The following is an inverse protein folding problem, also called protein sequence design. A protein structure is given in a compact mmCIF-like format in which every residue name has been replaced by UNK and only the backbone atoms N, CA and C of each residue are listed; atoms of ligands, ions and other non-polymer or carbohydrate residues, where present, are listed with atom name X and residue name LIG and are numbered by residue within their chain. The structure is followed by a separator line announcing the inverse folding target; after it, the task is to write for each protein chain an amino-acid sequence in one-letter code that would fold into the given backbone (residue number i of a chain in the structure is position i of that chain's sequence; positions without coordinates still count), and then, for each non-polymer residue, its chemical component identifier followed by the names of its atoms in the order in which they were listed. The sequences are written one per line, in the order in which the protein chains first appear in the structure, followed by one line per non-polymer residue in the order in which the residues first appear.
data_IF_387237589825
#
_entry.id   IF_387237589825
#
_cell.length_a   1.000
_cell.length_b   1.000
_cell.length_c   1.000
_cell.angle_alpha   90.00
_cell.angle_beta   90.00
_cell.angle_gamma   90.00
#
_symmetry.space_group_name_H-M   'P 1'
#
loop_
_entity.id
_entity.type
_entity.pdbx_description
1 polymer ?
#
# COMPACT_ATOMS: atom_id res chain seq x y z
N UNK A 1 -21.47 6.47 -1.88
CA UNK A 1 -20.87 6.68 -0.82
C UNK A 1 -19.27 6.85 -1.47
N UNK A 2 -17.96 8.04 -0.33
CA UNK A 2 -16.79 8.06 -0.58
C UNK A 2 -16.05 7.17 0.30
N UNK A 3 -14.73 7.57 0.20
CA UNK A 3 -13.55 7.15 1.07
C UNK A 3 -13.77 8.21 2.54
N UNK A 4 -13.62 7.69 3.59
CA UNK A 4 -13.85 7.95 4.90
C UNK A 4 -12.73 7.87 5.77
N UNK A 5 -11.92 8.85 6.24
CA UNK A 5 -10.95 8.86 7.32
C UNK A 5 -11.46 7.95 8.82
N UNK A 6 -10.84 6.62 9.15
CA UNK A 6 -10.98 6.18 10.00
C UNK A 6 -9.92 6.75 11.62
N UNK A 7 -10.68 7.06 12.65
CA UNK A 7 -9.95 8.13 13.69
C UNK A 7 -8.57 7.46 14.29
N UNK A 8 -7.21 7.53 14.35
CA UNK A 8 -6.18 7.29 14.94
C UNK A 8 -6.14 6.44 15.50
N UNK A 9 -7.24 6.51 17.02
CA UNK A 9 -7.38 5.61 17.97
C UNK A 9 -7.82 4.30 17.80
N UNK A 10 -8.63 4.53 16.83
CA UNK A 10 -9.42 2.70 16.58
C UNK A 10 -8.53 2.14 15.11
N UNK A 11 -8.27 3.08 14.56
CA UNK A 11 -7.10 2.32 14.03
C UNK A 11 -6.12 1.14 14.60
N UNK A 12 -5.32 2.07 15.60
CA UNK A 12 -3.87 1.00 16.49
C UNK A 12 -4.47 0.42 17.28
N UNK A 13 -6.05 0.54 18.01
CA UNK A 13 -6.37 -0.85 18.20
C UNK A 13 -6.83 -1.45 17.92
N UNK A 14 -6.99 -2.07 16.54
CA UNK A 14 -7.09 -3.25 15.47
C UNK A 14 -6.23 -3.35 14.89
N UNK A 15 -5.62 -2.62 14.01
CA UNK A 15 -4.02 -3.03 13.68
C UNK A 15 -2.69 -2.51 14.11
N UNK A 16 -1.93 -2.96 14.12
CA UNK A 16 0.03 -2.50 14.66
C UNK A 16 0.13 -1.33 13.62
N UNK A 17 1.25 -0.47 14.13
CA UNK A 17 1.48 0.69 13.70
C UNK A 17 2.93 -0.19 13.56
N UNK A 18 3.28 -0.67 12.17
CA UNK A 18 4.57 -1.25 12.15
C UNK A 18 5.58 -0.18 11.25
N UNK A 19 6.82 0.23 11.72
CA UNK A 19 8.62 0.95 11.25
C UNK A 19 9.46 0.02 10.67
N UNK A 20 10.27 0.46 10.17
CA UNK A 20 11.19 -0.49 9.12
C UNK A 20 12.48 0.10 9.46
N UNK A 21 12.52 0.32 11.13
CA UNK A 21 13.91 1.54 10.88
C UNK A 21 15.28 0.75 10.84
N UNK A 22 15.49 -0.28 10.16
CA UNK A 22 16.15 -1.24 10.07
C UNK A 22 16.65 -1.00 8.70
N UNK A 23 15.84 -0.41 8.03
CA UNK A 23 16.11 -0.02 6.54
C UNK A 23 17.30 0.98 6.29
N UNK A 24 17.97 1.14 5.42
CA UNK A 24 19.18 2.62 5.32
C UNK A 24 18.09 2.92 4.26
N UNK A 25 18.14 4.63 4.35
CA UNK A 25 17.43 5.46 3.21
C UNK A 25 18.33 5.29 1.75
N UNK A 26 19.75 4.79 1.69
CA UNK A 26 20.10 4.69 0.57
C UNK A 26 20.47 3.65 -0.17
N UNK A 27 19.44 2.69 0.82
CA UNK A 27 19.01 1.32 -0.01
C UNK A 27 17.44 1.21 -0.50
N UNK A 28 16.77 2.67 -0.09
CA UNK A 28 15.95 3.09 -1.34
C UNK A 28 15.81 3.52 -2.35
N UNK A 29 15.08 2.46 -3.61
CA UNK A 29 15.80 3.11 -5.01
C UNK A 29 14.71 4.19 -5.24
N UNK A 30 15.08 5.14 -6.27
CA UNK A 30 14.60 6.34 -6.52
C UNK A 30 13.62 6.11 -6.88
N UNK A 31 13.39 4.90 -7.74
CA UNK A 31 11.61 4.64 -8.30
C UNK A 31 11.64 3.47 -8.05
N UNK A 32 10.24 3.14 -7.62
CA UNK A 32 9.58 1.49 -7.72
C UNK A 32 8.54 1.27 -8.75
N UNK A 33 8.43 0.34 -9.04
CA UNK A 33 7.40 -0.06 -9.61
C UNK A 33 6.97 -1.88 -9.26
N UNK A 34 5.85 -1.96 -8.63
CA UNK A 34 5.49 -4.15 -8.26
C UNK A 34 5.68 -4.19 -9.85
N UNK A 35 4.87 -3.73 -10.35
CA UNK A 35 4.93 -4.88 -12.25
C UNK A 35 6.18 -5.05 -12.25
N UNK A 36 7.09 -4.38 -12.37
CA UNK A 36 8.53 -4.36 -12.77
C UNK A 36 9.17 -5.45 -11.59
N UNK A 37 9.00 -5.28 -10.34
CA UNK A 37 9.60 -6.18 -9.52
C UNK A 37 8.72 -7.67 -9.84
N UNK A 38 7.40 -7.81 -8.97
CA UNK A 38 6.98 -9.38 -9.65
C UNK A 38 6.24 -9.17 -11.13
N UNK A 39 6.70 -9.38 -12.04
CA UNK A 39 5.87 -9.74 -13.47
C UNK A 39 5.39 -10.75 -13.91
N UNK A 40 5.31 -11.43 -12.57
CA UNK A 40 4.90 -13.45 -12.66
C UNK A 40 2.89 -12.59 -11.73
N UNK A 41 2.89 -11.69 -11.13
CA UNK A 41 2.05 -11.56 -10.55
C UNK A 41 0.91 -10.75 -11.47
N UNK A 42 0.23 -11.06 -12.51
CA UNK A 42 -0.72 -10.23 -13.31
C UNK A 42 -1.64 -9.69 -12.32
N UNK A 43 -2.43 -9.74 -11.37
CA UNK A 43 -2.80 -9.26 -10.66
C UNK A 43 -2.82 -7.72 -9.98
N UNK A 44 -1.23 -7.34 -10.28
CA UNK A 44 -0.49 -6.23 -10.09
C UNK A 44 -0.86 -5.05 -11.03
N UNK A 45 -1.16 -5.86 -12.43
CA UNK A 45 -1.55 -4.92 -13.23
C UNK A 45 -2.84 -4.91 -13.90
N UNK A 46 -3.90 -5.20 -12.95
CA UNK A 46 -5.31 -5.40 -13.51
C UNK A 46 -5.69 -4.08 -12.95
N UNK A 47 -6.41 -3.32 -13.97
CA UNK A 47 -7.24 -2.14 -13.42
C UNK A 47 -8.38 -2.22 -12.83
N UNK A 48 -9.00 -2.27 -12.29
CA UNK A 48 -11.36 -2.25 -11.56
C UNK A 48 -11.41 -1.09 -11.51
N UNK A 49 -12.56 -1.68 -11.88
CA UNK A 49 -13.78 -0.46 -11.98
C UNK A 49 -14.94 -0.44 -10.73
N UNK A 50 -15.01 0.27 -9.93
CA UNK A 50 -16.01 -0.03 -8.99
C UNK A 50 -17.60 0.04 -9.21
N UNK A 51 -17.63 0.58 -10.38
CA UNK A 51 -19.04 0.93 -11.41
C UNK A 51 -19.91 1.90 -10.18
N UNK A 52 -21.03 2.32 -10.89
CA UNK A 52 -22.18 2.93 -9.92
C UNK A 52 -22.37 2.43 -8.34
N UNK A 53 -21.12 2.22 -7.36
CA UNK A 53 -21.26 2.21 -5.74
C UNK A 53 -20.83 3.81 -5.44
#
# INVERSE_FOLDING_TARGET
MGAILEIPTEISSKIPIVKHDHISDESVPESFDSRKEWPKCESIRQIRDQGSC
#
